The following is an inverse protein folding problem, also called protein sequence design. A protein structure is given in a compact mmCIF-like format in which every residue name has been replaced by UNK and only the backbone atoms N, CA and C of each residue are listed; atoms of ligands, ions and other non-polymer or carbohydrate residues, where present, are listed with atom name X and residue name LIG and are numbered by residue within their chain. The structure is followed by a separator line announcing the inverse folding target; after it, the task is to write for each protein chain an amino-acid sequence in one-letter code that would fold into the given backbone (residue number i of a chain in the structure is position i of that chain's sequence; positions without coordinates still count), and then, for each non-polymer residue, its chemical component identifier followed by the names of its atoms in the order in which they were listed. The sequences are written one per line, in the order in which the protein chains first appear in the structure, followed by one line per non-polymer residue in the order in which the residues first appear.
data_IF_964261988591
#
_entry.id   IF_964261988591
#
_cell.length_a   1.000
_cell.length_b   1.000
_cell.length_c   1.000
_cell.angle_alpha   90.00
_cell.angle_beta   90.00
_cell.angle_gamma   90.00
#
_symmetry.space_group_name_H-M   'P 1'
#
loop_
_entity.id
_entity.type
_entity.pdbx_description
1 polymer ?
#
# COMPACT_ATOMS: atom_id res chain seq x y z
N UNK A 1 -9.06 19.24 -4.04
CA UNK A 1 -8.12 18.32 -4.72
C UNK A 1 -8.42 17.05 -4.19
N UNK A 2 -9.05 17.14 -2.56
CA UNK A 2 -9.13 15.75 -1.78
C UNK A 2 -9.87 15.03 -2.48
N UNK A 3 -10.69 15.43 -3.47
CA UNK A 3 -12.30 14.87 -4.18
C UNK A 3 -11.54 13.64 -5.37
N UNK A 4 -10.83 14.31 -5.95
CA UNK A 4 -9.96 13.63 -6.84
C UNK A 4 -8.80 12.68 -6.80
N UNK A 5 -8.43 13.31 -5.49
CA UNK A 5 -7.67 12.28 -4.42
C UNK A 5 -8.26 11.05 -3.80
N UNK A 6 -9.43 11.22 -3.23
CA UNK A 6 -10.30 10.02 -3.00
C UNK A 6 -10.73 9.28 -4.47
N UNK A 7 -11.24 10.20 -5.44
CA UNK A 7 -11.78 9.02 -6.08
C UNK A 7 -10.79 8.11 -6.44
N UNK A 8 -9.69 8.76 -6.97
CA UNK A 8 -8.49 7.63 -7.19
C UNK A 8 -7.82 6.67 -6.18
N UNK A 9 -8.33 6.35 -5.15
CA UNK A 9 -7.81 5.47 -4.02
C UNK A 9 -9.12 5.02 -4.42
N UNK A 10 -10.37 4.44 -4.74
CA UNK A 10 -11.07 3.93 -4.89
C UNK A 10 -11.45 3.39 -5.91
N UNK A 11 -10.34 3.93 -7.04
CA UNK A 11 -10.51 3.58 -8.40
C UNK A 11 -9.42 2.59 -8.67
N UNK A 12 -7.95 2.67 -7.61
CA UNK A 12 -7.33 1.92 -7.56
C UNK A 12 -7.92 0.83 -6.44
N UNK A 13 -8.47 0.55 -5.27
CA UNK A 13 -9.05 -0.23 -4.37
C UNK A 13 -9.53 -1.03 -5.56
N UNK A 14 -10.60 -0.73 -6.13
CA UNK A 14 -11.39 -1.51 -7.38
C UNK A 14 -10.91 -2.39 -7.85
N UNK A 15 -9.93 -1.50 -8.54
CA UNK A 15 -8.74 -2.59 -9.90
C UNK A 15 -7.77 -3.83 -9.30
N UNK A 16 -7.71 -3.12 -7.92
CA UNK A 16 -6.67 -4.33 -7.37
C UNK A 16 -7.19 -5.47 -6.75
N UNK A 17 -8.51 -5.60 -6.23
CA UNK A 17 -9.75 -7.03 -6.58
C UNK A 17 -9.61 -7.69 -7.69
N UNK A 18 -9.22 -7.08 -8.96
CA UNK A 18 -9.72 -8.14 -10.20
C UNK A 18 -7.88 -8.00 -11.10
N UNK A 19 -7.13 -7.65 -9.93
CA UNK A 19 -5.50 -8.08 -10.27
C UNK A 19 -5.64 -9.44 -10.44
N UNK A 20 -5.14 -10.17 -11.98
CA UNK A 20 -4.82 -11.42 -11.73
C UNK A 20 -3.48 -11.56 -11.19
N UNK A 21 -2.86 -10.86 -12.22
CA UNK A 21 -1.31 -11.28 -12.02
C UNK A 21 -0.84 -10.69 -10.71
N UNK A 22 0.51 -10.99 -10.17
CA UNK A 22 0.73 -10.32 -8.91
C UNK A 22 1.41 -9.23 -9.40
N UNK A 23 2.58 -8.65 -10.79
CA UNK A 23 2.68 -7.91 -11.64
C UNK A 23 1.82 -6.36 -11.38
N UNK A 24 0.54 -7.10 -12.02
CA UNK A 24 -0.59 -6.14 -12.16
C UNK A 24 -0.68 -5.44 -10.82
N UNK A 25 -1.08 -6.38 -9.92
CA UNK A 25 -1.78 -6.28 -8.06
C UNK A 25 -0.23 -5.37 -7.44
N UNK A 26 0.96 -5.53 -7.90
CA UNK A 26 2.36 -4.81 -7.34
C UNK A 26 1.83 -3.07 -8.17
N UNK A 27 1.98 -2.89 -9.27
CA UNK A 27 1.57 -1.71 -10.09
C UNK A 27 0.20 -1.18 -9.05
N UNK A 28 -0.73 -1.78 -9.33
CA UNK A 28 -1.82 -0.81 -8.44
C UNK A 28 -1.41 -0.65 -7.32
N UNK A 29 -0.98 -1.40 -6.44
CA UNK A 29 -0.54 -0.80 -4.83
C UNK A 29 0.20 0.28 -5.06
N UNK A 30 1.05 0.59 -6.07
CA UNK A 30 1.93 1.54 -5.93
C UNK A 30 1.08 2.69 -6.45
N UNK A 31 0.02 2.86 -7.50
CA UNK A 31 -0.44 3.57 -7.71
C UNK A 31 -1.49 4.03 -6.14
N UNK A 32 -2.33 3.20 -5.33
CA UNK A 32 -2.83 3.84 -4.38
C UNK A 32 -1.80 3.76 -3.27
N UNK A 33 -0.66 3.91 -3.32
CA UNK A 33 0.13 4.11 -1.89
C UNK A 33 0.51 5.41 -2.02
N UNK A 34 0.88 5.94 -3.57
CA UNK A 34 1.08 7.68 -4.17
C UNK A 34 -0.38 8.10 -3.72
N UNK A 35 -1.36 7.78 -4.21
CA UNK A 35 -2.66 8.88 -4.21
C UNK A 35 -3.26 8.51 -2.16
N UNK A 36 -2.88 7.43 -1.78
CA UNK A 36 -2.97 7.81 0.18
C UNK A 36 -1.82 9.17 0.57
N UNK A 37 -0.78 8.95 -0.13
CA UNK A 37 -0.07 9.98 0.45
C UNK A 37 -0.04 11.23 -0.07
N UNK A 38 -0.65 11.10 -0.99
CA UNK A 38 -1.32 12.41 -1.86
C UNK A 38 -2.08 13.60 -0.63
N UNK A 39 -3.05 12.52 -0.25
CA UNK A 39 -4.33 12.80 0.81
C UNK A 39 -2.95 12.72 2.09
N UNK A 40 -2.11 12.68 2.55
CA UNK A 40 -1.87 12.61 3.90
C UNK A 40 -1.25 13.90 3.77
N UNK A 41 -0.29 14.36 2.36
CA UNK A 41 -0.11 15.65 2.40
C UNK A 41 -0.96 16.94 2.35
N UNK A 42 -2.07 16.57 2.30
CA UNK A 42 -3.15 17.28 1.99
C UNK A 42 -3.97 17.46 3.79
N UNK A 43 -4.10 16.66 4.25
CA UNK A 43 -4.61 16.59 5.77
C UNK A 43 -3.97 16.94 6.83
N UNK A 44 -2.68 16.23 6.57
CA UNK A 44 -1.71 16.62 7.87
C UNK A 44 -0.13 16.67 7.31
N UNK A 45 0.68 16.24 8.07
CA UNK A 45 2.38 16.89 7.50
C UNK A 45 2.46 16.43 6.02
N UNK A 46 3.51 17.34 4.98
CA UNK A 46 4.04 16.72 4.12
C UNK A 46 4.95 15.84 4.46
N UNK A 47 5.68 15.90 5.41
CA UNK A 47 6.69 14.95 5.97
C UNK A 47 6.79 14.05 6.26
N UNK A 48 5.31 13.01 7.66
CA UNK A 48 4.67 12.26 7.26
C UNK A 48 4.60 11.87 6.20
N UNK A 49 3.60 11.82 4.83
CA UNK A 49 3.06 11.92 3.90
C UNK A 49 4.50 10.83 3.03
N UNK A 50 5.94 11.77 2.97
CA UNK A 50 7.12 11.49 2.41
C UNK A 50 7.77 10.00 3.08
N UNK A 51 8.12 10.23 4.31
CA UNK A 51 8.14 8.85 4.58
C UNK A 51 7.33 7.71 4.49
N UNK A 52 5.92 7.81 4.81
CA UNK A 52 5.22 6.89 4.16
C UNK A 52 5.31 5.95 2.85
N UNK A 53 5.15 7.51 1.82
CA UNK A 53 5.53 6.86 0.43
C UNK A 53 7.05 5.85 0.39
N UNK A 54 8.09 6.49 1.47
CA UNK A 54 9.32 5.90 1.29
C UNK A 54 9.28 4.40 1.75
N UNK A 55 8.52 4.00 2.65
CA UNK A 55 8.26 2.51 3.44
C UNK A 55 7.40 1.98 2.43
N UNK A 56 6.83 2.52 1.79
CA UNK A 56 5.64 1.42 0.87
C UNK A 56 6.10 1.17 0.04
N UNK A 57 7.01 2.63 -0.91
CA UNK A 57 7.96 1.76 -2.30
C UNK A 57 8.64 0.59 -1.85
N UNK A 58 9.84 1.37 -1.03
CA UNK A 58 10.18 0.54 -0.54
C UNK A 58 10.05 -1.32 0.09
N UNK A 59 9.61 -1.52 0.80
CA UNK A 59 8.89 -2.87 0.90
C UNK A 59 7.91 -3.54 -0.79
N UNK A 60 7.25 -2.94 -0.93
CA UNK A 60 6.94 -3.27 -2.27
C UNK A 60 7.95 -3.89 -3.59
N UNK A 61 9.28 -2.84 -3.52
CA UNK A 61 10.28 -3.23 -4.47
C UNK A 61 10.82 -5.08 -3.71
N UNK A 62 11.22 -4.77 -2.79
CA UNK A 62 11.36 -6.10 -2.06
C UNK A 62 10.33 -6.99 -2.42
N UNK A 63 9.20 -7.35 -2.54
CA UNK A 63 8.26 -8.02 -2.74
C UNK A 63 7.89 -8.88 -4.32
N UNK A 64 8.29 -7.32 -4.68
CA UNK A 64 8.59 -7.37 -7.07
C UNK A 64 9.69 -8.27 -6.80
N UNK A 65 11.23 -8.43 -6.50
CA UNK A 65 11.83 -9.20 -6.49
C UNK A 65 11.30 -11.01 -6.05
N UNK A 66 11.21 -10.59 -4.96
CA UNK A 66 10.72 -12.34 -4.31
C UNK A 66 9.75 -12.64 -5.45
N UNK A 67 8.53 -12.25 -5.86
CA UNK A 67 7.83 -12.66 -6.67
C UNK A 67 8.14 -13.29 -7.85
N UNK A 68 8.89 -11.91 -8.74
CA UNK A 68 9.79 -12.27 -10.04
C UNK A 68 10.74 -13.61 -10.12
N UNK A 69 11.21 -13.75 -8.85
CA UNK A 69 11.91 -14.97 -9.16
C UNK A 69 11.40 -16.50 -9.05
N UNK A 70 10.12 -16.31 -7.86
CA UNK A 70 9.20 -17.63 -7.75
C UNK A 70 8.35 -17.92 -9.10
N UNK A 71 7.66 -17.18 -9.73
CA UNK A 71 6.83 -16.80 -10.70
C UNK A 71 7.19 -17.16 -12.36
N UNK A 72 7.72 -17.73 -12.72
CA UNK A 72 7.76 -17.87 -14.33
C UNK A 72 6.46 -17.34 -15.17
N UNK A 73 6.73 -15.65 -15.59
CA UNK A 73 6.07 -15.09 -15.76
C UNK A 73 4.96 -15.53 -17.04
N UNK A 74 3.66 -15.66 -16.68
CA UNK A 74 2.43 -16.12 -17.49
C UNK A 74 2.24 -14.54 -18.10
N UNK A 75 3.01 -14.03 -19.24
CA UNK A 75 3.17 -12.92 -19.46
C UNK A 75 1.73 -12.79 -20.20
N UNK A 76 0.80 -11.81 -19.38
CA UNK A 76 -0.46 -11.15 -19.91
C UNK A 76 -1.14 -12.40 -20.69
N UNK A 77 -1.50 -13.44 -19.96
CA UNK A 77 -2.84 -14.16 -19.97
C UNK A 77 -4.22 -12.84 -20.04
N UNK A 78 -4.50 -11.81 -20.87
CA UNK A 78 -5.33 -11.42 -20.81
C UNK A 78 -6.39 -12.80 -21.19
N UNK A 79 -7.32 -13.06 -19.76
CA UNK A 79 -8.38 -13.61 -19.85
C UNK A 79 -9.24 -13.32 -20.83
N UNK A 80 -9.74 -13.71 -21.91
CA UNK A 80 -11.00 -12.99 -22.93
C UNK A 80 -12.32 -13.45 -21.84
N UNK A 81 -12.14 -12.91 -20.78
CA UNK A 81 -13.42 -12.76 -19.71
C UNK A 81 -14.35 -11.99 -20.70
N UNK A 82 -15.41 -12.44 -20.50
CA UNK A 82 -16.40 -12.11 -21.25
C UNK A 82 -17.12 -10.82 -21.32
N UNK A 83 -16.91 -9.86 -22.60
CA UNK A 83 -16.94 -8.61 -22.51
C UNK A 83 -18.61 -7.94 -21.44
N UNK A 84 -19.62 -9.07 -21.34
CA UNK A 84 -20.62 -8.55 -20.35
C UNK A 84 -20.15 -8.44 -18.76
N UNK A 85 -19.24 -9.23 -18.58
CA UNK A 85 -18.23 -9.11 -17.10
C UNK A 85 -17.40 -7.67 -17.04
N UNK A 86 -16.95 -7.17 -18.28
CA UNK A 86 -16.55 -6.07 -18.14
C UNK A 86 -17.35 -4.51 -18.36
N UNK A 87 -18.41 -4.61 -18.65
CA UNK A 87 -19.24 -3.80 -18.28
C UNK A 87 -20.51 -3.62 -17.03
N UNK A 88 -20.30 -4.65 -16.60
CA UNK A 88 -20.95 -4.89 -15.22
C UNK A 88 -19.61 -4.32 -14.28
N UNK A 89 -18.51 -4.15 -14.20
CA UNK A 89 -17.81 -3.90 -13.72
C UNK A 89 -17.49 -2.00 -13.83
N UNK A 90 -17.66 -1.87 -14.59
CA UNK A 90 -17.23 -0.49 -15.58
C UNK A 90 -18.77 0.30 -14.65
N UNK A 91 -19.96 -0.09 -14.84
CA UNK A 91 -21.21 0.45 -14.14
C UNK A 91 -20.85 0.29 -12.38
N UNK A 92 -20.62 -0.64 -11.44
CA UNK A 92 -20.02 -0.71 -10.79
C UNK A 92 -19.69 0.82 -10.01
N UNK A 93 -17.86 0.72 -11.00
CA UNK A 93 -17.19 1.29 -10.53
C UNK A 93 -17.76 3.03 -10.71
N UNK A 94 -18.92 3.06 -11.98
CA UNK A 94 -19.60 4.79 -12.38
C UNK A 94 -20.84 4.84 -10.86
N UNK A 95 -21.42 3.99 -10.38
CA UNK A 95 -22.40 3.92 -9.33
C UNK A 95 -21.17 4.56 -8.38
N UNK A 96 -20.32 3.87 -7.60
CA UNK A 96 -19.57 3.96 -6.62
C UNK A 96 -19.15 5.81 -6.95
N UNK A 97 -18.05 6.19 -8.02
CA UNK A 97 -17.99 7.68 -8.43
C UNK A 97 -19.03 8.58 -8.35
N UNK A 98 -20.09 8.24 -8.62
CA UNK A 98 -21.48 9.03 -8.74
C UNK A 98 -22.29 9.49 -7.30
N UNK A 99 -22.18 8.45 -6.72
CA UNK A 99 -22.45 8.77 -5.20
C UNK A 99 -21.53 9.52 -4.10
N UNK A 100 -19.73 9.30 -4.55
CA UNK A 100 -19.22 10.26 -3.94
C UNK A 100 -19.65 12.10 -4.48
N UNK A 101 -19.67 11.75 -5.60
CA UNK A 101 -19.99 13.67 -6.39
C UNK A 101 -20.92 13.85 -5.10
N UNK A 102 -21.78 13.46 -5.40
CA UNK A 102 -23.62 13.37 -4.58
C UNK A 102 -22.73 13.87 -2.89
N UNK A 103 -21.94 13.60 -2.25
CA UNK A 103 -21.72 13.81 -1.38
C UNK A 103 -20.96 14.83 -1.00
N UNK A 104 -20.38 14.76 -1.69
CA UNK A 104 -19.43 16.17 -1.96
C UNK A 104 -19.85 17.64 -2.12
N UNK A 105 -20.94 17.59 -2.56
CA UNK A 105 -21.75 19.03 -3.22
C UNK A 105 -21.96 19.38 -1.82
N UNK A 106 -22.40 18.48 -0.79
CA UNK A 106 -23.40 19.08 0.61
C UNK A 106 -22.67 19.31 1.70
N UNK A 107 -21.24 19.36 2.04
CA UNK A 107 -20.29 19.50 2.84
C UNK A 107 -19.43 20.40 2.70
N UNK A 108 -19.58 21.77 3.13
CA UNK A 108 -18.74 22.91 3.10
C UNK A 108 -17.15 22.34 3.44
N UNK A 109 -16.36 23.02 2.84
CA UNK A 109 -15.44 23.73 3.32
C UNK A 109 -14.61 23.68 4.53
N UNK A 110 -14.37 22.86 5.13
CA UNK A 110 -13.22 22.13 6.06
C UNK A 110 -11.79 22.59 5.30
N UNK A 111 -11.53 23.97 5.23
CA UNK A 111 -10.71 24.72 5.27
C UNK A 111 -9.77 24.45 6.31
N UNK A 112 -8.80 23.30 6.43
CA UNK A 112 -7.88 23.01 7.28
C UNK A 112 -6.74 23.92 7.22
N UNK A 113 -6.90 25.20 7.72
CA UNK A 113 -5.85 25.87 8.49
C UNK A 113 -5.68 25.75 9.48
N UNK A 114 -5.12 24.85 9.75
CA UNK A 114 -3.82 24.73 11.34
C UNK A 114 -2.31 24.77 11.09
N UNK A 115 -2.09 26.13 10.99
CA UNK A 115 -0.48 26.59 10.95
C UNK A 115 0.27 25.93 12.43
N UNK A 116 -0.95 25.02 13.25
CA UNK A 116 -0.10 24.55 14.24
C UNK A 116 0.57 23.08 13.91
N UNK A 117 0.37 22.54 12.70
CA UNK A 117 0.73 20.70 12.24
C UNK A 117 2.32 20.94 12.55
N UNK A 118 3.18 21.75 12.19
CA UNK A 118 4.50 21.89 12.17
C UNK A 118 4.85 21.44 13.61
N UNK A 119 4.26 21.38 14.77
CA UNK A 119 4.74 21.00 16.43
C UNK A 119 5.13 19.61 16.71
N UNK A 120 4.07 18.33 15.71
CA UNK A 120 4.12 16.82 16.16
C UNK A 120 5.41 16.11 15.66
N UNK A 121 6.15 17.41 14.86
CA UNK A 121 7.26 16.19 14.19
C UNK A 121 8.46 15.97 15.97
N UNK A 122 8.54 17.07 16.57
CA UNK A 122 9.92 17.17 17.14
C UNK A 122 9.78 16.76 18.55
N UNK A 123 8.04 16.37 18.66
CA UNK A 123 8.07 15.84 20.12
C UNK A 123 8.24 13.86 20.52
N UNK A 124 8.96 13.90 19.48
CA UNK A 124 9.14 11.82 19.55
C UNK A 124 9.82 11.94 20.59
N UNK A 125 10.97 12.76 20.81
CA UNK A 125 12.06 12.68 22.04
C UNK A 125 11.23 13.07 23.26
N UNK A 126 10.18 13.29 23.58
CA UNK A 126 9.59 13.50 24.86
C UNK A 126 9.74 12.96 25.93
N UNK A 127 9.37 12.57 26.92
CA UNK A 127 9.94 11.79 27.86
C UNK A 127 8.99 10.70 28.32
N UNK A 128 7.60 11.03 27.57
CA UNK A 128 6.55 9.94 27.65
C UNK A 128 6.83 9.06 26.13
N UNK A 129 7.18 9.67 24.99
CA UNK A 129 7.39 8.85 23.77
C UNK A 129 8.47 8.11 23.79
N UNK A 130 9.78 8.42 24.65
CA UNK A 130 11.07 7.46 24.69
C UNK A 130 10.39 5.71 24.75
N UNK A 131 9.31 5.79 26.03
CA UNK A 131 8.97 4.36 26.12
C UNK A 131 8.70 3.75 25.10
N UNK A 132 7.88 4.18 24.33
CA UNK A 132 7.29 3.93 22.82
C UNK A 132 8.46 3.74 22.14
N UNK A 133 9.60 4.59 21.67
CA UNK A 133 10.84 4.12 21.24
C UNK A 133 11.69 3.57 21.50
N UNK A 134 11.38 2.78 22.40
CA UNK A 134 12.19 1.75 23.39
C UNK A 134 11.36 0.57 22.47
N UNK A 135 10.10 0.31 23.18
CA UNK A 135 8.89 -0.55 22.68
C UNK A 135 9.18 -1.08 20.69
N UNK A 136 8.87 0.12 19.91
CA UNK A 136 9.59 -0.12 18.61
C UNK A 136 10.69 -0.80 18.32
N UNK A 137 11.57 -0.63 18.94
CA UNK A 137 13.27 -0.64 18.40
C UNK A 137 13.06 -2.61 19.00
N UNK A 138 12.68 -2.92 20.25
CA UNK A 138 12.58 -4.06 20.96
C UNK A 138 12.12 -5.22 19.78
N UNK A 139 10.82 -4.72 19.25
CA UNK A 139 10.09 -5.22 17.94
C UNK A 139 10.75 -5.69 16.77
N UNK A 140 11.42 -4.61 16.35
CA UNK A 140 12.11 -4.94 15.14
C UNK A 140 13.70 -5.65 15.40
N UNK A 141 14.02 -5.75 16.25
CA UNK A 141 15.01 -6.49 16.85
C UNK A 141 14.53 -8.02 17.21
N UNK A 142 13.30 -7.99 17.67
CA UNK A 142 12.67 -9.33 17.38
C UNK A 142 12.20 -9.86 16.63
N UNK A 143 11.93 -9.26 15.59
CA UNK A 143 11.24 -9.37 14.04
C UNK A 143 12.46 -9.64 13.23
N UNK A 144 13.96 -8.89 13.27
CA UNK A 144 15.13 -9.34 12.73
C UNK A 144 15.72 -10.88 13.47
N UNK A 145 15.86 -11.26 14.70
CA UNK A 145 16.35 -12.18 15.18
C UNK A 145 14.78 -13.65 14.74
N UNK A 146 13.68 -13.44 14.64
CA UNK A 146 12.79 -14.43 14.25
C UNK A 146 12.88 -14.63 12.11
N UNK A 147 13.41 -13.88 12.06
CA UNK A 147 13.58 -13.83 10.05
C UNK A 147 15.06 -14.72 9.70
N UNK A 148 15.71 -14.86 10.95
CA UNK A 148 17.04 -15.33 10.84
C UNK A 148 16.60 -16.86 11.12
N UNK A 149 15.95 -17.31 12.17
CA UNK A 149 15.33 -18.53 12.64
C UNK A 149 14.60 -19.28 11.42
N UNK A 150 13.57 -18.39 10.59
CA UNK A 150 12.68 -18.66 9.56
C UNK A 150 13.71 -19.20 8.59
N UNK A 151 14.67 -18.51 8.21
CA UNK A 151 14.78 -18.83 7.11
C UNK A 151 16.13 -20.00 7.04
N UNK A 152 16.73 -20.20 8.48
CA UNK A 152 17.22 -21.40 8.79
C UNK A 152 16.86 -23.08 8.38
N UNK A 153 15.39 -23.20 8.11
CA UNK A 153 14.75 -24.49 8.09
C UNK A 153 14.46 -24.62 6.53
N UNK A 154 15.56 -23.68 5.89
CA UNK A 154 14.90 -25.04 4.12
C UNK A 154 15.95 -25.32 4.30
N UNK A 155 16.29 -26.93 4.36
CA UNK A 155 17.03 -27.74 3.51
C UNK A 155 16.46 -27.37 2.22
N UNK A 156 17.15 -27.09 1.25
CA UNK A 156 16.61 -26.91 -0.01
C UNK A 156 15.84 -27.81 -0.93
N UNK A 157 14.90 -27.88 -1.96
CA UNK A 157 14.54 -29.36 -2.55
C UNK A 157 15.58 -29.02 -3.67
N UNK A 158 16.78 -28.74 -3.60
CA UNK A 158 17.81 -29.11 -4.88
C UNK A 158 19.21 -29.66 -4.03
N UNK A 159 18.62 -30.64 -3.02
CA UNK A 159 19.64 -31.48 -1.79
C UNK A 159 18.91 -32.87 -2.16
N UNK A 160 18.36 -33.79 -3.24
CA UNK A 160 17.97 -35.39 -3.36
C UNK A 160 19.12 -35.71 -2.66
N UNK A 161 18.25 -36.71 -1.29
CA UNK A 161 19.42 -37.58 -0.51
C UNK A 161 19.67 -38.15 -1.24
N UNK A 162 20.97 -38.51 -2.15
CA UNK A 162 21.03 -39.73 -2.34
C UNK A 162 21.52 -40.34 -1.02
N UNK A 163 20.53 -41.92 -1.06
CA UNK A 163 21.00 -43.02 -0.03
C UNK A 163 22.06 -43.48 0.70
N UNK A 164 21.73 -43.40 1.99
CA UNK A 164 22.09 -44.74 2.83
C UNK A 164 21.01 -44.98 3.51
#
# INVERSE_FOLDING_TARGET
MSFLSWSLILIFNYLAIYAINTLNLGFLILGLSFSISVIISFCFLSWLSLIFFIIYIGGLLVLFFYLSSLNYNPLLAVSRTSNNAFLIKLNILFILISSLLYYNFHDNSWSFNNNNANNYSYSLFNEEEVIILILVGIMLLIVLWLVTKLTYTSRGALRPTFND
#
